data_IF_201154475398
#
_entry.id   IF_201154475398
#
_cell.length_a   1.000
_cell.length_b   1.000
_cell.length_c   1.000
_cell.angle_alpha   90.00
_cell.angle_beta   90.00
_cell.angle_gamma   90.00
#
_symmetry.space_group_name_H-M   'P 1'
#
loop_
_entity.id
_entity.type
_entity.pdbx_description
1 polymer ?
#
# COMPACT_ATOMS: atom_id res chain seq x y z
N UNK A 1 -27.60 47.79 5.69
CA UNK A 1 -27.90 46.78 6.57
C UNK A 1 -27.98 45.34 5.90
N UNK A 2 -28.64 45.43 4.73
CA UNK A 2 -28.89 44.09 4.37
C UNK A 2 -27.60 42.57 4.13
N UNK A 3 -26.36 43.18 4.00
CA UNK A 3 -25.52 42.36 3.62
C UNK A 3 -24.90 41.80 5.01
N UNK A 4 -25.55 42.64 5.97
CA UNK A 4 -24.86 42.07 7.21
C UNK A 4 -25.63 40.84 7.50
N UNK A 5 -27.06 41.11 7.06
CA UNK A 5 -27.67 39.88 7.68
C UNK A 5 -27.66 38.23 6.74
N UNK A 6 -27.07 38.84 5.55
CA UNK A 6 -27.11 37.67 4.79
C UNK A 6 -25.93 36.78 5.24
N UNK A 7 -24.86 37.92 5.46
CA UNK A 7 -23.23 36.74 6.00
C UNK A 7 -23.54 36.30 7.41
N UNK A 8 -24.64 36.57 8.14
CA UNK A 8 -24.70 35.92 9.66
C UNK A 8 -25.37 34.92 9.07
N UNK A 9 -26.61 34.64 8.40
CA UNK A 9 -27.78 33.95 8.34
C UNK A 9 -26.96 32.94 7.32
N UNK A 10 -25.31 33.46 6.16
CA UNK A 10 -24.30 32.33 5.48
C UNK A 10 -23.55 31.37 6.68
N UNK A 11 -23.17 32.31 7.68
CA UNK A 11 -22.33 31.94 8.92
C UNK A 11 -23.17 30.99 9.66
N UNK A 12 -24.35 31.36 10.06
CA UNK A 12 -24.89 30.49 10.86
C UNK A 12 -25.61 28.72 9.93
N UNK A 13 -25.70 28.96 8.74
CA UNK A 13 -25.98 27.96 8.10
C UNK A 13 -24.31 26.76 8.06
N UNK A 14 -23.46 27.62 7.24
CA UNK A 14 -22.15 27.03 7.56
C UNK A 14 -21.93 26.17 8.69
N UNK A 15 -22.29 26.35 10.34
CA UNK A 15 -22.09 26.32 11.77
C UNK A 15 -23.31 25.02 11.64
N UNK A 16 -24.41 24.84 10.82
CA UNK A 16 -25.05 23.76 11.04
C UNK A 16 -24.79 22.60 10.41
N UNK A 17 -23.71 22.89 9.61
CA UNK A 17 -23.75 21.20 8.73
C UNK A 17 -22.74 20.65 9.95
N UNK A 18 -23.25 19.15 10.28
CA UNK A 18 -22.51 18.76 11.15
C UNK A 18 -21.46 17.97 10.50
N UNK A 19 -20.28 18.92 10.78
CA UNK A 19 -18.60 18.16 10.62
C UNK A 19 -18.26 16.97 11.32
N UNK A 20 -19.14 16.14 11.34
CA UNK A 20 -19.14 14.80 12.84
C UNK A 20 -18.59 13.51 11.85
N UNK A 21 -16.90 13.52 11.95
CA UNK A 21 -16.64 12.36 11.88
C UNK A 21 -17.78 11.38 13.35
N UNK A 22 -17.98 10.58 12.91
CA UNK A 22 -18.77 9.90 14.29
C UNK A 22 -18.72 8.76 14.30
N UNK A 23 -18.64 7.81 15.66
CA UNK A 23 -19.35 6.91 15.72
C UNK A 23 -20.65 6.89 16.20
N UNK A 24 -21.48 6.20 15.78
CA UNK A 24 -22.98 5.84 15.97
C UNK A 24 -23.29 4.27 16.26
N UNK A 25 -23.82 4.31 17.38
CA UNK A 25 -24.38 3.06 18.36
C UNK A 25 -25.63 2.49 18.06
N UNK A 26 -25.83 2.11 16.76
CA UNK A 26 -27.20 1.12 16.24
C UNK A 26 -27.66 0.27 17.14
N UNK A 27 -29.47 -0.51 16.97
CA UNK A 27 -29.94 -0.84 17.71
C UNK A 27 -29.30 -2.06 18.55
N UNK A 28 -29.27 -2.21 19.58
CA UNK A 28 -29.12 -3.09 20.64
C UNK A 28 -30.25 -4.30 20.65
N UNK A 29 -29.96 -5.64 20.70
CA UNK A 29 -30.71 -6.99 21.03
C UNK A 29 -30.15 -7.96 22.31
N UNK A 30 -31.24 -7.43 23.09
CA UNK A 30 -30.76 -8.44 24.56
C UNK A 30 -31.49 -9.54 24.50
N UNK A 31 -30.37 -10.58 25.13
CA UNK A 31 -31.46 -12.15 24.89
C UNK A 31 -31.64 -12.48 26.66
N UNK A 32 -32.24 -13.05 27.15
CA UNK A 32 -32.69 -13.67 28.68
C UNK A 32 -31.72 -14.41 29.38
N UNK A 33 -29.73 -13.92 28.82
CA UNK A 33 -28.94 -14.27 29.25
C UNK A 33 -28.10 -13.03 29.92
N UNK A 34 -28.46 -11.79 30.15
CA UNK A 34 -28.20 -10.37 29.65
C UNK A 34 -27.21 -10.44 29.21
N UNK A 35 -27.12 -11.18 28.08
CA UNK A 35 -26.01 -10.62 26.57
C UNK A 35 -26.62 -9.83 25.52
N UNK A 36 -26.11 -8.90 24.93
CA UNK A 36 -26.61 -7.79 24.51
C UNK A 36 -25.29 -7.65 22.76
N UNK A 37 -25.93 -7.38 21.86
CA UNK A 37 -25.43 -7.59 20.92
C UNK A 37 -25.70 -6.33 20.21
N UNK A 38 -24.95 -5.44 19.65
CA UNK A 38 -25.02 -4.33 18.76
C UNK A 38 -24.30 -3.79 18.09
N UNK A 39 -24.56 -2.85 16.65
CA UNK A 39 -24.03 -2.40 15.67
C UNK A 39 -23.47 -1.21 16.22
N UNK A 40 -21.51 -0.89 15.86
CA UNK A 40 -21.27 0.71 15.55
C UNK A 40 -20.72 0.46 14.73
N UNK A 41 -21.83 2.14 13.98
CA UNK A 41 -21.21 2.49 12.89
C UNK A 41 -19.94 3.71 12.48
N UNK A 42 -19.27 3.19 11.52
CA UNK A 42 -17.80 4.67 11.74
C UNK A 42 -18.15 5.15 10.32
N UNK A 43 -17.93 6.38 10.88
CA UNK A 43 -18.16 7.48 9.54
C UNK A 43 -16.56 8.33 10.02
N UNK A 44 -15.74 7.99 8.84
CA UNK A 44 -14.78 8.69 8.87
C UNK A 44 -14.29 9.20 7.30
N UNK A 45 -14.15 10.88 7.50
CA UNK A 45 -13.18 11.50 6.63
C UNK A 45 -12.60 10.27 5.26
N UNK A 46 -12.64 10.57 3.97
CA UNK A 46 -11.73 9.53 3.16
C UNK A 46 -11.55 8.34 3.14
N UNK A 47 -12.87 7.74 3.79
CA UNK A 47 -13.36 6.28 3.78
C UNK A 47 -14.43 5.77 3.29
N UNK A 48 -14.68 5.36 3.06
CA UNK A 48 -16.52 4.38 3.12
C UNK A 48 -16.73 4.31 4.83
N UNK A 49 -18.49 4.57 4.83
CA UNK A 49 -18.89 4.20 6.47
C UNK A 49 -19.21 2.70 6.12
N UNK A 50 -18.84 1.89 7.10
CA UNK A 50 -19.25 0.83 8.04
C UNK A 50 -19.61 0.42 8.99
N UNK A 51 -20.21 -0.95 9.75
CA UNK A 51 -20.75 -1.21 10.45
C UNK A 51 -19.99 -2.43 11.54
N UNK A 52 -19.92 -2.68 12.64
CA UNK A 52 -18.98 -3.84 12.50
C UNK A 52 -19.88 -3.93 14.16
N UNK A 53 -20.40 -5.03 14.27
CA UNK A 53 -21.33 -6.23 15.44
C UNK A 53 -20.03 -6.26 16.83
N UNK A 54 -21.18 -5.88 17.45
CA UNK A 54 -20.05 -6.22 18.90
C UNK A 54 -20.87 -7.09 19.60
N UNK A 55 -20.63 -7.83 20.87
CA UNK A 55 -20.98 -8.55 22.09
C UNK A 55 -20.63 -8.06 23.58
N UNK A 56 -21.45 -7.56 24.01
CA UNK A 56 -21.04 -7.69 25.52
C UNK A 56 -21.81 -8.46 26.62
N UNK A 57 -21.68 -8.56 27.87
CA UNK A 57 -22.68 -9.15 28.98
C UNK A 57 -23.04 -8.79 29.77
N UNK A 58 -24.33 -8.43 29.96
CA UNK A 58 -24.45 -7.08 31.27
C UNK A 58 -24.65 -8.35 32.82
N UNK A 59 -24.07 -6.97 33.78
CA UNK A 59 -24.53 -7.67 35.11
C UNK A 59 -24.92 -6.28 35.76
N UNK A 60 -25.98 -6.27 36.82
CA UNK A 60 -26.54 -5.11 37.56
C UNK A 60 -27.32 -4.23 36.66
N UNK A 61 -27.37 -4.12 35.81
CA UNK A 61 -27.83 -2.95 34.47
C UNK A 61 -26.36 -2.56 33.88
N UNK A 62 -25.36 -2.92 33.84
CA UNK A 62 -24.22 -2.18 33.50
C UNK A 62 -23.43 -3.75 32.60
N UNK A 63 -22.16 -3.10 31.43
CA UNK A 63 -21.73 -3.98 30.98
C UNK A 63 -20.58 -4.45 31.91
N UNK A 64 -20.93 -5.60 32.19
CA UNK A 64 -20.02 -6.72 33.05
C UNK A 64 -18.19 -6.51 32.58
N UNK A 65 -18.16 -6.18 31.31
CA UNK A 65 -16.76 -6.40 30.51
C UNK A 65 -17.18 -4.96 29.38
N UNK A 66 -15.64 -4.78 28.84
CA UNK A 66 -16.13 -4.09 27.60
C UNK A 66 -16.23 -4.84 26.49
N UNK A 67 -16.67 -4.28 25.18
CA UNK A 67 -17.68 -5.00 24.50
C UNK A 67 -16.60 -5.48 22.95
N UNK A 68 -16.88 -7.11 23.08
CA UNK A 68 -16.36 -7.53 22.14
C UNK A 68 -16.47 -7.38 20.95
N UNK A 69 -16.05 -6.70 20.05
CA UNK A 69 -16.19 -7.10 18.63
C UNK A 69 -16.05 -8.79 17.78
N UNK A 70 -16.89 -8.69 17.24
CA UNK A 70 -17.53 -9.93 16.42
C UNK A 70 -17.38 -10.48 15.19
N UNK A 71 -17.09 -9.14 14.33
CA UNK A 71 -16.98 -8.73 12.89
C UNK A 71 -15.48 -8.14 12.73
N UNK A 72 -15.07 -8.43 11.29
CA UNK A 72 -13.63 -8.25 10.95
C UNK A 72 -13.88 -7.14 9.65
N UNK A 73 -14.31 -6.16 9.67
CA UNK A 73 -14.63 -4.62 8.38
C UNK A 73 -13.00 -4.59 7.86
N UNK A 74 -12.69 -4.94 6.83
CA UNK A 74 -10.85 -4.62 6.43
C UNK A 74 -11.10 -2.52 6.02
N UNK A 75 -10.07 -2.45 6.93
CA UNK A 75 -9.69 -1.07 6.36
C UNK A 75 -8.84 -1.26 5.55
N UNK A 76 -7.57 -2.05 5.74
CA UNK A 76 -6.62 -2.67 5.14
C UNK A 76 -6.51 -4.05 4.68
N UNK A 77 -6.47 -4.68 4.02
CA UNK A 77 -5.98 -6.34 3.62
C UNK A 77 -4.51 -6.12 2.72
N UNK A 78 -4.23 -7.63 3.44
CA UNK A 78 -2.87 -7.78 2.78
C UNK A 78 -2.67 -9.54 2.54
N UNK A 79 -2.12 -9.73 1.45
CA UNK A 79 -2.24 -11.46 0.94
C UNK A 79 -1.15 -11.75 1.01
N UNK A 80 -0.97 -12.50 2.37
CA UNK A 80 0.26 -13.32 2.83
C UNK A 80 0.46 -14.81 2.19
N UNK A 81 1.69 -15.63 2.37
CA UNK A 81 2.38 -16.78 2.60
C UNK A 81 1.77 -17.18 1.35
N UNK A 82 2.58 -16.48 -0.16
CA UNK A 82 1.87 -17.07 -1.74
C UNK A 82 0.55 -16.96 -1.88
N UNK A 83 -0.73 -16.40 -1.08
CA UNK A 83 -2.10 -15.94 -1.50
C UNK A 83 -2.45 -16.95 -0.55
N UNK A 84 -2.43 -17.57 0.39
CA UNK A 84 -3.12 -18.79 1.23
C UNK A 84 -3.91 -17.80 2.54
N UNK A 85 -2.97 -16.97 2.77
CA UNK A 85 -3.19 -16.15 4.43
C UNK A 85 -3.98 -14.56 3.79
N UNK A 86 -5.12 -14.22 4.15
CA UNK A 86 -5.70 -12.94 4.18
C UNK A 86 -5.55 -12.12 5.58
N UNK A 87 -4.55 -10.96 5.52
CA UNK A 87 -4.42 -10.44 6.42
C UNK A 87 -4.99 -9.14 6.22
N UNK A 88 -6.32 -8.96 7.58
CA UNK A 88 -7.12 -7.99 7.45
C UNK A 88 -7.01 -7.10 8.58
N UNK A 89 -6.97 -5.84 8.42
CA UNK A 89 -6.72 -4.77 9.44
C UNK A 89 -7.51 -3.87 9.64
N UNK A 90 -7.93 -3.69 10.43
CA UNK A 90 -8.55 -2.34 10.87
C UNK A 90 -7.84 -1.36 12.15
N UNK A 91 -8.64 -0.52 12.38
CA UNK A 91 -8.63 0.29 13.74
C UNK A 91 -8.87 -0.78 15.29
N UNK A 92 -9.62 -1.88 15.19
CA UNK A 92 -10.24 -2.87 15.98
C UNK A 92 -9.19 -4.43 16.07
N UNK A 93 -8.09 -3.71 15.20
CA UNK A 93 -6.84 -4.91 15.01
C UNK A 93 -6.94 -5.33 14.45
N UNK A 94 -5.84 -6.66 14.41
CA UNK A 94 -5.68 -7.68 13.00
C UNK A 94 -5.95 -8.70 13.39
N UNK A 95 -6.72 -9.26 11.94
CA UNK A 95 -7.18 -10.88 11.66
C UNK A 95 -6.23 -11.42 10.56
N UNK A 96 -6.06 -12.68 10.91
CA UNK A 96 -5.68 -13.46 9.78
C UNK A 96 -6.68 -14.46 9.21
N UNK A 97 -7.48 -14.59 8.28
CA UNK A 97 -7.65 -15.53 7.49
C UNK A 97 -7.02 -16.84 6.63
N UNK A 98 -7.04 -17.72 7.06
CA UNK A 98 -6.52 -19.13 6.39
C UNK A 98 -7.44 -19.35 5.53
N UNK A 99 -6.92 -19.86 3.91
CA UNK A 99 -8.02 -20.41 2.90
C UNK A 99 -8.20 -21.84 2.86
N UNK A 100 -6.65 -22.02 3.43
CA UNK A 100 -6.37 -23.64 3.59
C UNK A 100 -7.29 -24.55 4.99
N UNK A 101 -7.40 -23.61 5.92
CA UNK A 101 -8.36 -23.81 7.18
C UNK A 101 -9.19 -23.35 7.55
N UNK A 102 -9.55 -22.50 6.31
CA UNK A 102 -11.26 -21.76 6.39
C UNK A 102 -11.70 -21.03 7.96
N UNK A 103 -10.39 -20.64 7.90
CA UNK A 103 -10.31 -20.33 9.79
C UNK A 103 -9.69 -18.55 9.48
N UNK A 104 -10.85 -17.70 10.56
CA UNK A 104 -10.72 -16.43 11.10
C UNK A 104 -10.23 -16.39 12.38
N UNK A 105 -8.52 -15.60 12.70
CA UNK A 105 -7.61 -15.72 13.86
C UNK A 105 -7.58 -14.17 14.34
N UNK A 106 -7.79 -13.80 15.41
CA UNK A 106 -7.10 -12.25 15.65
C UNK A 106 -5.94 -12.51 16.13
N UNK A 107 -4.81 -11.73 15.46
CA UNK A 107 -3.61 -11.32 16.27
C UNK A 107 -3.72 -10.71 17.04
N UNK A 108 -4.41 -9.83 16.91
CA UNK A 108 -4.26 -8.70 17.95
C UNK A 108 -5.78 -8.10 17.88
N UNK A 109 -6.63 -7.87 19.25
CA UNK A 109 -7.82 -7.14 18.87
C UNK A 109 -8.18 -6.24 20.56
N UNK A 110 -8.71 -5.23 19.60
CA UNK A 110 -9.20 -4.07 20.48
C UNK A 110 -9.65 -4.50 22.13
N UNK A 111 -9.78 -4.12 22.54
CA UNK A 111 -10.44 -4.28 24.22
C UNK A 111 -11.45 -3.40 24.56
N UNK A 112 -11.61 -2.54 23.41
CA UNK A 112 -12.52 -1.39 23.89
C UNK A 112 -12.67 -0.71 22.02
N UNK A 113 -14.30 -0.11 22.03
CA UNK A 113 -14.16 0.78 20.75
C UNK A 113 -13.25 1.83 20.55
N UNK A 114 -12.64 2.06 19.96
CA UNK A 114 -11.99 2.89 19.63
C UNK A 114 -12.51 4.40 18.51
N UNK A 115 -11.88 5.82 19.70
CA UNK A 115 -12.61 6.81 19.56
C UNK A 115 -11.90 7.13 18.65
N UNK A 116 -10.94 6.99 18.09
CA UNK A 116 -9.95 8.06 16.99
C UNK A 116 -10.64 8.12 15.64
N UNK A 117 -10.62 9.29 15.02
CA UNK A 117 -11.17 9.67 13.80
C UNK A 117 -10.35 9.73 12.86
N UNK A 118 -9.71 9.61 12.99
CA UNK A 118 -7.97 9.02 11.77
C UNK A 118 -8.41 7.78 10.98
N UNK A 119 -7.68 7.68 9.96
CA UNK A 119 -7.67 6.80 8.73
C UNK A 119 -6.61 5.82 9.51
N UNK A 120 -6.82 4.34 9.10
CA UNK A 120 -5.59 3.60 9.73
C UNK A 120 -4.25 3.99 8.57
N UNK A 121 -3.04 4.24 9.21
CA UNK A 121 -2.06 4.51 8.60
C UNK A 121 -1.72 2.95 7.31
N UNK A 122 -1.10 3.20 6.06
CA UNK A 122 -0.66 2.36 5.37
C UNK A 122 0.11 1.75 5.81
N UNK A 123 0.29 0.57 5.82
CA UNK A 123 1.38 -0.59 5.97
C UNK A 123 1.91 -1.45 4.41
N UNK A 124 3.24 -1.70 4.18
CA UNK A 124 3.27 -2.65 3.44
C UNK A 124 3.89 -3.61 3.83
N UNK A 125 3.65 -4.75 3.99
CA UNK A 125 3.95 -6.13 4.59
C UNK A 125 3.98 -6.98 3.75
N UNK A 126 5.50 -7.80 3.95
CA UNK A 126 6.26 -8.62 2.87
C UNK A 126 5.07 -9.74 3.13
N UNK A 127 5.50 -10.29 1.58
CA UNK A 127 4.77 -11.65 1.14
C UNK A 127 4.59 -13.01 2.26
N UNK A 128 5.65 -13.25 3.04
CA UNK A 128 5.75 -14.07 4.16
C UNK A 128 5.19 -13.51 5.77
N UNK A 129 4.58 -11.97 5.80
CA UNK A 129 4.53 -11.47 6.89
C UNK A 129 4.99 -11.64 8.18
N UNK A 130 6.58 -11.82 7.55
CA UNK A 130 7.38 -11.58 8.56
C UNK A 130 7.88 -9.92 8.73
N UNK A 131 7.33 -9.06 8.09
CA UNK A 131 8.37 -7.91 8.17
C UNK A 131 6.96 -6.72 7.27
N UNK A 132 7.00 -5.57 7.84
CA UNK A 132 6.51 -4.24 7.57
C UNK A 132 6.66 -3.39 7.31
N UNK A 133 7.01 -1.77 6.89
CA UNK A 133 7.16 -0.83 6.66
C UNK A 133 5.65 0.04 6.75
N UNK A 134 6.26 1.23 7.38
CA UNK A 134 4.71 2.01 7.44
C UNK A 134 5.21 3.58 7.85
N UNK A 135 4.58 4.07 7.20
CA UNK A 135 4.97 5.77 7.78
C UNK A 135 4.53 6.41 9.85
N UNK A 136 5.31 6.27 10.57
CA UNK A 136 4.85 7.09 11.90
C UNK A 136 5.18 8.49 11.53
N UNK A 137 4.13 9.09 11.35
CA UNK A 137 3.86 10.73 11.36
C UNK A 137 4.73 11.64 12.51
N UNK A 138 5.54 12.43 11.57
CA UNK A 138 5.97 13.28 12.90
C UNK A 138 5.34 15.02 12.64
N UNK A 139 5.10 14.99 11.48
CA UNK A 139 4.42 16.31 11.03
C UNK A 139 3.17 16.10 10.47
N UNK A 140 2.70 17.28 9.41
CA UNK A 140 1.48 17.06 8.83
C UNK A 140 1.40 16.20 7.37
N UNK A 141 2.53 16.57 6.63
CA UNK A 141 2.91 15.29 5.22
C UNK A 141 3.90 14.57 5.37
N UNK A 142 4.86 14.44 6.51
CA UNK A 142 5.80 13.46 6.36
C UNK A 142 5.94 12.88 8.06
N UNK A 143 7.21 11.83 7.82
CA UNK A 143 7.54 10.89 9.25
C UNK A 143 8.27 10.52 8.94
N UNK A 144 8.24 9.39 9.91
CA UNK A 144 9.66 8.51 10.05
C UNK A 144 9.05 6.63 9.08
N UNK A 145 9.83 6.52 7.82
CA UNK A 145 9.34 5.29 7.12
C UNK A 145 10.17 4.29 8.01
N UNK A 146 9.51 3.38 8.86
CA UNK A 146 9.79 2.30 9.62
C UNK A 146 9.82 1.08 8.80
N UNK A 147 10.93 0.48 9.17
CA UNK A 147 11.01 -0.81 9.15
C UNK A 147 10.82 -1.77 10.58
N UNK A 148 9.82 -2.72 10.63
CA UNK A 148 9.57 -3.04 11.81
C UNK A 148 9.30 -4.70 11.61
N UNK A 149 9.99 -5.50 12.53
CA UNK A 149 10.05 -7.06 12.04
C UNK A 149 8.84 -7.40 12.94
N UNK A 150 7.59 -8.14 12.41
CA UNK A 150 6.05 -8.21 12.66
C UNK A 150 6.11 -8.71 14.24
N UNK A 151 7.54 -10.05 14.74
CA UNK A 151 6.89 -10.86 15.57
C UNK A 151 7.86 -10.46 16.96
N UNK A 152 8.78 -9.38 16.46
CA UNK A 152 9.60 -9.01 17.61
C UNK A 152 9.48 -7.69 18.16
N UNK A 153 8.73 -6.93 17.08
CA UNK A 153 8.63 -5.00 17.15
C UNK A 153 9.57 -4.12 16.80
N UNK A 154 10.37 -5.10 16.52
CA UNK A 154 11.86 -4.50 16.58
C UNK A 154 12.14 -3.12 15.23
N UNK A 155 11.66 -2.33 15.51
CA UNK A 155 12.24 -1.17 14.59
C UNK A 155 13.25 -0.15 14.01
N UNK A 156 13.30 0.50 12.89
CA UNK A 156 14.63 0.77 12.29
C UNK A 156 13.93 1.92 11.26
N UNK A 157 14.64 3.04 11.33
CA UNK A 157 14.66 4.26 10.48
C UNK A 157 14.92 4.04 9.25
N UNK A 158 14.29 3.85 7.93
CA UNK A 158 14.77 4.39 6.52
C UNK A 158 14.83 5.31 6.32
N UNK A 159 14.23 6.42 6.56
CA UNK A 159 14.03 7.85 6.18
C UNK A 159 13.43 8.41 7.31
N UNK A 160 14.05 9.73 8.10
CA UNK A 160 13.83 10.73 8.63
C UNK A 160 12.50 11.70 7.86
N UNK A 161 12.56 11.69 6.87
CA UNK A 161 11.46 12.72 6.18
C UNK A 161 11.01 12.29 5.11
N UNK A 162 10.32 10.80 5.37
CA UNK A 162 9.46 10.36 4.07
C UNK A 162 7.97 11.06 4.25
N UNK A 163 7.60 11.13 3.00
CA UNK A 163 6.41 11.79 2.63
C UNK A 163 5.18 10.47 2.66
N UNK A 164 4.32 11.22 3.78
CA UNK A 164 3.08 11.21 4.50
C UNK A 164 1.63 10.55 3.23
N UNK A 165 1.43 9.02 2.87
CA UNK A 165 0.36 8.80 2.17
C UNK A 165 -0.52 7.66 3.10
N UNK A 166 -2.11 7.90 3.08
CA UNK A 166 -3.26 7.30 3.38
C UNK A 166 -3.41 6.57 2.47
N UNK A 167 -2.79 6.25 0.97
CA UNK A 167 -2.75 5.26 0.10
C UNK A 167 -1.96 4.39 -0.51
N UNK A 168 -0.12 4.98 0.20
CA UNK A 168 0.69 4.23 -0.49
C UNK A 168 1.78 4.36 0.90
N UNK A 169 2.85 3.19 0.87
CA UNK A 169 4.27 3.49 1.53
C UNK A 169 4.66 3.19 0.63
N UNK A 170 5.98 3.94 0.29
CA UNK A 170 7.34 4.11 -0.65
C UNK A 170 7.77 2.77 -0.96
N UNK A 171 7.24 1.46 -0.40
CA UNK A 171 8.08 0.38 -0.63
C UNK A 171 7.32 -0.98 -1.41
N UNK A 172 8.56 -1.71 -2.16
CA UNK A 172 7.77 -2.97 -2.92
C UNK A 172 8.70 -3.71 -2.36
N UNK A 173 8.03 -4.66 -1.96
CA UNK A 173 8.82 -6.13 -0.97
C UNK A 173 8.92 -7.28 -2.50
N UNK A 174 9.93 -7.98 -2.72
CA UNK A 174 9.97 -9.03 -3.77
C UNK A 174 9.50 -10.03 -3.14
N UNK A 175 8.86 -10.76 -4.31
CA UNK A 175 7.80 -11.87 -4.09
C UNK A 175 8.27 -12.97 -3.42
N UNK A 176 9.60 -13.23 -2.87
CA UNK A 176 10.29 -14.27 -1.52
C UNK A 176 10.07 -13.64 -0.17
N UNK A 177 9.94 -12.26 -0.63
CA UNK A 177 10.60 -11.63 1.28
C UNK A 177 11.97 -11.25 1.56
N UNK A 178 12.50 -11.79 0.12
CA UNK A 178 14.07 -11.52 0.73
C UNK A 178 14.98 -10.32 0.45
N UNK A 179 14.27 -9.26 -0.04
CA UNK A 179 14.45 -7.67 -0.24
C UNK A 179 13.47 -7.09 -0.18
N UNK A 180 13.22 -5.77 0.09
CA UNK A 180 12.42 -5.09 -0.30
C UNK A 180 13.58 -3.48 -1.34
N UNK A 181 12.42 -2.59 -2.01
CA UNK A 181 12.96 -1.90 -2.36
C UNK A 181 12.22 -0.26 -1.27
N UNK A 182 12.96 0.88 -1.45
CA UNK A 182 12.30 2.07 -0.59
C UNK A 182 12.79 2.93 -1.97
N UNK A 183 11.94 3.99 -1.68
CA UNK A 183 12.15 5.48 -2.14
C UNK A 183 12.81 6.68 -1.08
N UNK A 184 13.75 7.06 -1.20
CA UNK A 184 14.63 8.18 -0.32
C UNK A 184 14.99 9.11 -1.23
N UNK A 185 14.44 10.72 -0.85
CA UNK A 185 15.36 11.81 -1.50
C UNK A 185 15.75 11.63 -3.32
N UNK A 186 14.82 11.44 -3.49
CA UNK A 186 14.83 11.18 -5.21
C UNK A 186 15.59 9.98 -5.88
N UNK A 187 15.90 8.92 -4.97
CA UNK A 187 16.22 7.77 -5.58
C UNK A 187 15.57 6.61 -4.89
N UNK A 188 15.96 5.28 -5.53
CA UNK A 188 15.33 4.24 -5.03
C UNK A 188 16.46 2.82 -4.75
N UNK A 189 16.42 2.65 -3.50
CA UNK A 189 17.22 1.87 -2.51
C UNK A 189 16.57 0.40 -2.08
N UNK A 190 17.77 -0.54 -2.47
CA UNK A 190 16.92 -2.06 -1.84
C UNK A 190 17.67 -2.19 -0.59
N UNK A 191 16.71 -3.50 -0.06
CA UNK A 191 17.32 -3.65 1.34
C UNK A 191 17.02 -5.06 1.97
N UNK A 192 17.80 -5.72 2.27
CA UNK A 192 17.73 -7.00 2.97
C UNK A 192 17.61 -6.65 4.96
N UNK A 193 16.35 -7.13 4.70
CA UNK A 193 15.32 -7.38 6.51
C UNK A 193 16.29 -8.09 7.05
N UNK A 194 16.88 -9.31 6.63
CA UNK A 194 17.50 -10.28 7.50
C UNK A 194 18.81 -9.65 8.49
N UNK A 195 19.57 -9.02 7.40
CA UNK A 195 21.13 -8.37 6.98
C UNK A 195 20.63 -7.06 8.70
N UNK A 196 19.91 -6.49 8.18
CA UNK A 196 19.15 -5.08 8.99
C UNK A 196 18.87 -5.97 10.23
N UNK A 197 18.58 -7.13 10.68
CA UNK A 197 17.74 -7.76 12.00
C UNK A 197 19.24 -8.17 12.21
N UNK A 198 19.81 -9.04 11.58
CA UNK A 198 21.09 -9.40 12.19
C UNK A 198 21.68 -7.84 12.44
N UNK A 199 21.99 -6.84 12.06
CA UNK A 199 22.87 -5.40 12.72
C UNK A 199 23.78 -5.52 11.30
N UNK A 200 23.94 -6.16 10.73
CA UNK A 200 24.74 -6.01 9.45
C UNK A 200 24.55 -5.09 7.72
N UNK A 201 24.05 -4.53 8.17
CA UNK A 201 23.19 -3.81 7.25
C UNK A 201 24.88 -3.21 6.30
N UNK A 202 23.94 -3.01 4.74
CA UNK A 202 25.23 -2.41 4.06
C UNK A 202 24.90 -1.26 4.26
N UNK A 203 26.04 0.02 4.33
CA UNK A 203 25.83 1.62 3.94
C UNK A 203 24.84 2.42 2.61
N UNK A 204 24.19 3.02 2.75
CA UNK A 204 23.22 2.82 2.15
C UNK A 204 23.71 3.49 0.70
N UNK A 205 24.76 4.33 0.53
CA UNK A 205 25.29 4.24 -0.77
C UNK A 205 25.56 3.33 -2.04
N UNK A 206 25.20 2.21 -1.06
CA UNK A 206 26.13 0.54 -1.74
C UNK A 206 24.59 -0.09 -1.63
N UNK A 207 23.59 0.63 -1.26
CA UNK A 207 22.05 -0.25 -1.47
C UNK A 207 21.48 0.84 -2.59
N UNK A 208 21.73 1.84 -3.62
CA UNK A 208 21.20 2.64 -4.45
C UNK A 208 20.87 1.91 -5.74
N UNK A 209 20.46 1.88 -6.22
CA UNK A 209 19.69 1.28 -7.87
C UNK A 209 19.82 2.47 -8.48
N UNK A 210 19.23 3.45 -8.70
CA UNK A 210 19.00 4.85 -9.09
C UNK A 210 18.44 6.27 -8.65
N UNK A 211 18.42 6.75 -9.55
CA UNK A 211 16.92 7.90 -9.38
C UNK A 211 15.82 7.53 -9.76
N UNK A 212 15.00 8.49 -9.12
CA UNK A 212 13.33 7.88 -9.42
C UNK A 212 12.81 8.38 -8.06
N UNK A 213 11.21 7.32 -8.43
CA UNK A 213 10.60 6.89 -6.96
C UNK A 213 10.23 5.78 -6.98
N UNK A 214 9.64 5.04 -6.21
CA UNK A 214 9.11 3.81 -5.58
C UNK A 214 8.60 3.26 -7.32
N UNK A 215 7.91 3.87 -7.78
CA UNK A 215 7.34 3.67 -9.21
C UNK A 215 8.19 3.43 -10.46
N UNK A 216 9.59 4.48 -10.29
CA UNK A 216 10.79 4.23 -11.31
C UNK A 216 10.76 2.28 -11.27
N UNK A 217 10.57 1.36 -10.15
CA UNK A 217 11.03 0.47 -10.29
C UNK A 217 9.55 -1.06 -10.12
N UNK A 218 9.62 -2.04 -10.67
CA UNK A 218 8.44 -3.40 -10.79
C UNK A 218 9.14 -4.50 -10.44
N UNK A 219 9.30 -5.08 -9.88
CA UNK A 219 9.05 -6.43 -9.86
C UNK A 219 8.20 -7.73 -10.27
N UNK A 220 8.99 -8.58 -11.95
CA UNK A 220 8.22 -9.11 -12.88
C UNK A 220 8.89 -10.28 -11.95
N UNK A 221 8.28 -11.79 -11.22
CA UNK A 221 8.91 -12.63 -10.86
C UNK A 221 9.96 -12.59 -9.86
N UNK A 222 10.94 -13.22 -10.61
CA UNK A 222 12.67 -13.56 -10.10
C UNK A 222 13.15 -11.71 -10.53
N UNK A 223 12.75 -11.40 -11.51
CA UNK A 223 13.49 -10.54 -11.64
C UNK A 223 12.80 -8.50 -11.11
N UNK A 224 14.03 -7.89 -11.07
CA UNK A 224 13.27 -6.47 -10.84
C UNK A 224 14.00 -5.47 -12.35
N UNK A 225 12.49 -5.07 -12.40
CA UNK A 225 12.37 -3.48 -13.38
C UNK A 225 13.10 -2.53 -13.14
N UNK A 226 13.66 -1.79 -13.83
CA UNK A 226 14.17 -0.23 -13.74
C UNK A 226 14.14 0.67 -14.64
N UNK A 227 13.69 1.71 -14.67
CA UNK A 227 13.15 2.54 -15.34
C UNK A 227 13.61 3.99 -15.41
N UNK A 228 15.06 4.59 -16.27
CA UNK A 228 15.38 5.78 -15.85
C UNK A 228 15.40 6.76 -17.50
N UNK A 229 14.61 7.71 -16.74
CA UNK A 229 14.07 8.85 -17.85
C UNK A 229 13.44 7.59 -19.05
N UNK A 230 13.74 7.20 -20.08
CA UNK A 230 13.44 6.22 -20.79
C UNK A 230 13.56 5.17 -21.19
N UNK A 231 15.18 4.87 -21.10
CA UNK A 231 15.39 3.22 -20.81
C UNK A 231 15.18 2.45 -19.80
N UNK A 232 14.65 1.55 -20.13
CA UNK A 232 14.04 -0.03 -19.46
C UNK A 232 15.38 -0.64 -19.20
N UNK A 233 15.25 -1.23 -17.77
CA UNK A 233 16.58 -2.33 -17.19
C UNK A 233 16.38 -3.18 -16.71
N UNK A 234 16.51 -4.61 -17.05
CA UNK A 234 15.89 -5.66 -16.17
C UNK A 234 17.44 -5.92 -15.12
N UNK A 235 17.63 -5.72 -13.91
CA UNK A 235 18.30 -5.79 -13.17
C UNK A 235 18.02 -7.54 -11.96
N UNK A 236 19.26 -8.65 -12.35
CA UNK A 236 19.06 -9.80 -11.74
C UNK A 236 19.18 -9.25 -10.05
N UNK A 237 17.98 -10.00 -9.15
CA UNK A 237 17.98 -10.21 -7.83
C UNK A 237 19.52 -10.34 -7.02
N UNK A 238 19.97 -11.84 -7.92
CA UNK A 238 21.65 -11.95 -7.55
C UNK A 238 22.53 -10.82 -8.23
N UNK A 239 21.85 -10.13 -8.65
CA UNK A 239 23.49 -9.00 -8.82
C UNK A 239 22.80 -7.86 -8.10
N UNK A 240 22.10 -7.58 -7.40
CA UNK A 240 21.73 -6.36 -6.29
C UNK A 240 22.77 -6.13 -5.32
N UNK A 241 23.34 -7.62 -4.68
CA UNK A 241 24.52 -7.87 -3.80
C UNK A 241 26.01 -7.39 -4.39
N UNK A 242 25.93 -7.89 -5.40
CA UNK A 242 27.25 -7.57 -6.44
C UNK A 242 27.56 -6.35 -6.45
N UNK A 243 26.32 -5.20 -6.83
CA UNK A 243 26.20 -4.03 -7.09
C UNK A 243 26.88 -3.18 -6.15
N UNK A 244 26.36 -3.49 -5.07
CA UNK A 244 26.38 -2.63 -3.93
C UNK A 244 27.93 -2.44 -3.32
N UNK A 245 28.94 -3.46 -3.95
CA UNK A 245 30.23 -3.54 -3.50
C UNK A 245 30.80 -2.77 -5.14
N UNK A 246 30.23 -2.49 -5.75
CA UNK A 246 31.10 -2.42 -7.11
C UNK A 246 30.26 -0.69 -7.68
N UNK A 247 29.74 -0.44 -7.17
CA UNK A 247 28.66 0.80 -7.31
C UNK A 247 29.38 1.95 -7.80
N UNK A 248 30.63 2.03 -8.51
CA UNK A 248 31.13 2.84 -9.94
C UNK A 248 31.23 1.80 -11.06
N UNK A 249 31.04 0.95 -11.52
CA UNK A 249 31.24 0.12 -12.33
C UNK A 249 30.51 -0.71 -12.85
N UNK A 250 29.58 -1.17 -11.80
CA UNK A 250 28.64 -2.26 -12.07
C UNK A 250 27.12 -1.74 -12.63
N UNK A 251 26.21 -1.59 -13.70
CA UNK A 251 25.69 -0.97 -14.36
C UNK A 251 24.13 -0.89 -13.52
N UNK A 252 23.37 -0.02 -14.18
CA UNK A 252 21.74 -0.24 -13.84
C UNK A 252 20.80 -1.62 -14.41
N UNK A 253 21.62 -2.73 -14.63
CA UNK A 253 20.94 -3.94 -14.76
C UNK A 253 21.43 -3.55 -16.85
N UNK A 254 20.70 -4.68 -17.67
CA UNK A 254 20.67 -5.36 -18.41
C UNK A 254 19.36 -4.21 -18.96
N UNK A 255 20.22 -3.86 -20.33
CA UNK A 255 19.21 -2.47 -20.96
C UNK A 255 17.72 -3.41 -22.05
N UNK A 256 17.20 -3.32 -21.33
CA UNK A 256 15.42 -4.01 -22.11
C UNK A 256 15.18 -3.37 -23.18
N UNK A 257 15.22 -2.17 -23.18
CA UNK A 257 14.99 -0.98 -24.56
C UNK A 257 14.29 0.29 -23.91
N UNK A 258 14.21 1.09 -25.01
CA UNK A 258 13.57 2.35 -24.74
C UNK A 258 12.18 2.77 -24.84
N UNK A 259 11.50 3.46 -24.24
CA UNK A 259 10.26 3.74 -24.41
C UNK A 259 10.11 5.37 -24.79
N UNK A 260 9.43 4.98 -25.87
CA UNK A 260 8.83 5.93 -26.66
C UNK A 260 8.91 7.69 -26.09
N UNK A 261 8.55 7.88 -25.15
CA UNK A 261 8.42 9.14 -24.18
C UNK A 261 9.48 9.01 -23.00
N UNK A 262 9.55 9.99 -22.48
CA UNK A 262 10.43 9.78 -20.62
C UNK A 262 9.15 9.46 -19.76
N UNK A 263 9.34 8.33 -19.14
CA UNK A 263 8.85 8.06 -17.79
C UNK A 263 9.03 9.12 -16.75
N UNK A 264 7.79 9.60 -16.33
CA UNK A 264 7.56 10.14 -15.23
C UNK A 264 6.90 9.56 -13.67
N UNK A 265 8.12 9.44 -12.91
CA UNK A 265 7.70 8.52 -11.86
C UNK A 265 6.79 8.85 -10.75
N UNK A 266 6.34 10.05 -11.00
CA UNK A 266 5.01 10.97 -10.06
C UNK A 266 3.88 10.57 -11.02
N UNK A 267 3.44 10.15 -12.22
CA UNK A 267 2.12 10.06 -12.95
C UNK A 267 2.16 8.96 -13.43
N UNK A 268 3.43 8.27 -13.85
CA UNK A 268 3.58 7.31 -14.74
C UNK A 268 3.27 5.60 -14.40
N UNK A 269 2.88 4.47 -14.18
CA UNK A 269 3.35 3.09 -13.51
C UNK A 269 3.48 2.30 -15.00
N UNK A 270 3.89 1.40 -14.55
CA UNK A 270 4.05 0.47 -15.47
C UNK A 270 4.32 -0.47 -14.90
N UNK A 271 4.07 -1.91 -15.25
CA UNK A 271 4.13 -3.24 -15.01
C UNK A 271 4.90 -4.28 -16.16
N UNK A 272 5.25 -5.20 -15.58
CA UNK A 272 5.89 -6.22 -16.36
C UNK A 272 5.39 -7.72 -16.56
N UNK A 273 5.17 -8.24 -17.28
CA UNK A 273 4.77 -9.83 -16.68
C UNK A 273 5.38 -10.43 -16.26
N UNK A 274 5.38 -11.90 -15.71
CA UNK A 274 6.37 -13.09 -15.04
C UNK A 274 7.54 -13.47 -15.78
N UNK A 275 7.44 -13.83 -17.19
CA UNK A 275 8.22 -14.03 -18.41
C UNK A 275 9.11 -13.05 -18.58
N UNK A 276 8.77 -11.75 -18.46
CA UNK A 276 9.72 -10.22 -18.60
C UNK A 276 9.79 -10.24 -20.38
N UNK A 277 8.50 -10.76 -20.74
CA UNK A 277 8.55 -10.15 -22.25
C UNK A 277 7.48 -9.25 -22.89
N UNK A 278 6.55 -8.86 -22.19
CA UNK A 278 6.05 -7.64 -22.22
C UNK A 278 6.11 -6.74 -20.74
N UNK A 279 6.02 -5.20 -21.43
CA UNK A 279 5.37 -4.50 -20.48
C UNK A 279 4.43 -3.66 -21.01
N UNK A 280 3.40 -3.25 -19.41
CA UNK A 280 2.26 -2.18 -19.69
C UNK A 280 2.68 -0.98 -19.33
N UNK A 281 2.67 0.10 -19.57
CA UNK A 281 3.03 1.47 -19.24
C UNK A 281 1.34 1.84 -19.57
N UNK A 282 1.15 2.83 -17.91
CA UNK A 282 -0.31 3.75 -17.89
C UNK A 282 0.18 4.90 -17.74
N UNK A 283 0.72 6.03 -18.97
CA UNK A 283 1.25 7.37 -18.84
C UNK A 283 0.05 8.12 -18.43
N UNK A 284 0.02 9.05 -17.16
CA UNK A 284 -0.53 10.03 -16.65
C UNK A 284 -1.95 9.51 -16.51
N UNK A 285 -2.29 8.62 -15.99
CA UNK A 285 -3.54 7.74 -16.08
C UNK A 285 -4.67 7.58 -17.69
N UNK A 286 -3.72 8.26 -18.19
CA UNK A 286 -4.04 8.55 -19.58
C UNK A 286 -4.09 7.47 -21.11
N UNK A 287 -3.23 7.28 -21.16
CA UNK A 287 -2.49 6.73 -22.03
C UNK A 287 -2.16 5.16 -21.57
N UNK A 288 -2.77 3.87 -22.81
CA UNK A 288 -2.34 2.91 -21.65
C UNK A 288 -2.01 1.83 -23.11
N UNK A 289 -0.47 1.74 -22.64
CA UNK A 289 0.12 0.90 -23.88
C UNK A 289 0.88 -0.50 -23.80
N UNK A 290 0.78 -1.14 -24.17
CA UNK A 290 1.79 -2.68 -23.88
C UNK A 290 3.12 -2.82 -24.72
N UNK A 291 3.96 -2.90 -24.63
CA UNK A 291 5.16 -3.29 -25.32
C UNK A 291 6.19 -4.35 -25.17
N UNK A 292 6.40 -4.99 -26.44
CA UNK A 292 7.20 -6.48 -26.18
C UNK A 292 8.89 -6.05 -25.54
N UNK A 293 9.33 -6.13 -24.65
CA UNK A 293 10.67 -6.43 -24.57
C UNK A 293 11.95 -7.37 -25.04
N UNK A 294 13.00 -6.52 -25.33
CA UNK A 294 13.91 -7.64 -25.93
C UNK A 294 14.73 -7.50 -25.15
N UNK A 295 15.81 -8.76 -24.66
CA UNK A 295 16.62 -8.62 -23.71
C UNK A 295 17.71 -8.23 -24.57
N UNK A 296 18.98 -7.74 -23.94
CA UNK A 296 20.25 -7.05 -24.27
C UNK A 296 20.04 -5.55 -25.65
N UNK A 297 19.00 -5.18 -25.99
CA UNK A 297 18.26 -3.81 -26.37
C UNK A 297 18.34 -2.46 -25.78
N UNK A 298 19.24 -1.88 -26.45
CA UNK A 298 19.18 -0.12 -26.48
C UNK A 298 18.11 0.12 -27.14
N UNK A 299 17.63 -0.58 -28.06
CA UNK A 299 16.33 0.02 -29.31
C UNK A 299 15.08 0.48 -28.45
N UNK A 300 14.40 1.22 -29.39
CA UNK A 300 12.73 1.67 -28.85
C UNK A 300 12.12 0.63 -28.87
N UNK A 301 11.28 0.25 -27.46
CA UNK A 301 10.70 -0.86 -27.41
C UNK A 301 9.41 -1.02 -28.52
N UNK A 302 9.08 -2.52 -29.02
CA UNK A 302 8.44 -2.46 -29.95
C UNK A 302 6.92 -2.72 -29.38
N UNK A 303 5.84 -1.72 -29.99
CA UNK A 303 4.57 -1.37 -29.38
C UNK A 303 3.58 -2.26 -29.85
N UNK A 304 2.94 -3.12 -29.20
CA UNK A 304 2.03 -4.02 -29.27
C UNK A 304 0.97 -3.28 -29.49
N UNK A 305 0.91 -2.32 -28.79
CA UNK A 305 -0.64 -1.25 -28.71
C UNK A 305 -0.33 -0.27 -27.58
N UNK A 306 -1.59 0.76 -28.29
CA UNK A 306 -1.07 2.39 -27.16
C UNK A 306 -2.75 2.72 -27.70
N UNK A 307 -3.10 3.15 -26.52
CA UNK A 307 -4.59 3.49 -26.79
C UNK A 307 -4.60 4.77 -25.75
N UNK A 308 -5.50 5.74 -25.63
CA UNK A 308 -6.21 6.73 -24.58
C UNK A 308 -7.11 6.06 -24.14
N UNK A 309 -7.22 6.46 -22.93
CA UNK A 309 -8.73 6.62 -22.38
C UNK A 309 -9.77 7.07 -22.73
N UNK A 310 -11.27 7.03 -23.15
CA UNK A 310 -11.88 7.85 -23.94
C UNK A 310 -13.21 7.17 -23.15
N UNK A 311 -12.84 7.31 -21.85
CA UNK A 311 -14.59 7.36 -20.95
C UNK A 311 -15.30 8.92 -21.43
N UNK A 312 -16.27 9.29 -21.37
CA UNK A 312 -16.81 10.69 -21.29
C UNK A 312 -17.49 10.88 -20.34
N UNK A 313 -18.16 10.06 -19.07
CA UNK A 313 -18.77 10.49 -18.23
C UNK A 313 -17.56 10.23 -16.83
N UNK A 314 -16.22 9.84 -16.96
CA UNK A 314 -15.26 10.67 -15.82
C UNK A 314 -13.51 10.27 -16.59
N UNK A 315 -12.40 10.55 -15.35
CA UNK A 315 -11.22 10.39 -15.43
C UNK A 315 -10.71 9.12 -14.85
N UNK A 316 -9.63 8.43 -14.83
CA UNK A 316 -9.25 7.45 -14.58
C UNK A 316 -8.65 8.06 -12.79
N UNK A 317 -9.22 7.71 -11.52
CA UNK A 317 -8.70 8.14 -10.73
C UNK A 317 -7.30 7.28 -9.89
N UNK A 318 -7.60 5.95 -9.90
CA UNK A 318 -6.11 5.12 -9.88
C UNK A 318 -6.75 3.83 -11.21
N UNK A 319 -5.40 2.93 -10.99
CA UNK A 319 -5.47 1.99 -12.29
C UNK A 319 -4.31 0.90 -11.73
N UNK A 320 -4.59 -0.46 -11.43
CA UNK A 320 -4.06 -1.25 -10.99
C UNK A 320 -3.60 -2.29 -12.51
N UNK A 321 -2.43 -2.60 -12.70
CA UNK A 321 -2.12 -3.36 -13.94
C UNK A 321 -1.90 -5.07 -13.23
N UNK A 322 -3.03 -6.49 -13.48
CA UNK A 322 -2.61 -7.36 -13.30
C UNK A 322 -2.29 -8.52 -14.43
N UNK A 323 -1.42 -9.12 -14.54
CA UNK A 323 -1.56 -10.65 -15.38
C UNK A 323 -1.45 -11.72 -14.93
N UNK A 324 -2.80 -12.15 -16.24
CA UNK A 324 -2.53 -13.55 -16.14
C UNK A 324 -1.90 -14.51 -16.32
N UNK A 325 -1.52 -15.87 -15.90
CA UNK A 325 -0.91 -17.20 -15.93
C UNK A 325 -0.81 -17.04 -17.66
N UNK A 326 -0.98 -16.81 -18.63
CA UNK A 326 -0.64 -16.34 -20.27
C UNK A 326 -0.04 -15.18 -20.55
N UNK A 327 0.41 -14.20 -19.36
CA UNK A 327 0.83 -13.26 -19.46
C UNK A 327 0.07 -12.10 -20.36
N UNK A 328 -0.88 -12.42 -20.36
CA UNK A 328 -2.26 -11.15 -20.74
C UNK A 328 -2.49 -10.00 -19.66
N UNK A 329 -2.10 -8.78 -19.76
CA UNK A 329 -2.34 -7.39 -19.16
C UNK A 329 -3.76 -7.23 -18.86
N UNK A 330 -4.64 -7.12 -17.78
CA UNK A 330 -5.66 -6.82 -17.61
C UNK A 330 -5.65 -5.76 -16.41
N UNK A 331 -6.31 -4.56 -17.06
CA UNK A 331 -6.26 -3.23 -16.40
C UNK A 331 -7.77 -3.42 -15.20
N UNK A 332 -7.41 -3.31 -13.74
CA UNK A 332 -8.27 -2.71 -12.82
C UNK A 332 -8.68 -1.41 -13.01
N UNK A 333 -9.93 -0.78 -12.74
CA UNK A 333 -9.85 0.76 -12.60
C UNK A 333 -11.05 0.77 -11.39
N UNK A 334 -10.86 0.88 -9.94
CA UNK A 334 -11.88 0.99 -9.02
C UNK A 334 -13.10 1.86 -9.15
#
# INVERSE_FOLDING_TARGET
MKIRRTVIALLVFVASFPLAAGIYFGSADLNDNDEVLFTVRQTLPGTVSYRSLFYAKIVNGSAASDPRILTCYPEQMELLSGGTVLQIRSRYGTARYSLDAEQLEWLRRADFIPLNSMRLSVRSVSPDGKWSCYIEKTGYAEGFLIFENSSTGKKFILDEHAPFSYDAVPVKWAPDSTIFLYSKNGAVYFCDPAAVQRGVRLDEKYCEIGTGSIDSVCWAGDSLFYVDSDMVYKIDIKGLYTTGLYSGIIGKGTPCGRLPERFDSRRDIFSVNADNTSLFLIKSGKIFSRYSLRNNSSNYLSVVFSRPYTNSSGSVLDAVVLWDGNGEPYVWMP
#
